data_IF_013809526639
#
_entry.id   IF_013809526639
#
_cell.length_a   1.000
_cell.length_b   1.000
_cell.length_c   1.000
_cell.angle_alpha   90.00
_cell.angle_beta   90.00
_cell.angle_gamma   90.00
#
_symmetry.space_group_name_H-M   'P 1'
#
loop_
_entity.id
_entity.type
_entity.pdbx_description
1 polymer ?
#
# COMPACT_ATOMS: atom_id res chain seq x y z
N UNK A 1 -49.79 5.55 -65.32
CA UNK A 1 -50.91 6.12 -64.49
C UNK A 1 -50.53 6.83 -63.32
N UNK A 2 -51.53 7.96 -62.80
CA UNK A 2 -51.51 8.87 -61.89
C UNK A 2 -51.76 7.94 -60.21
N UNK A 3 -51.20 8.51 -59.48
CA UNK A 3 -50.96 9.44 -58.64
C UNK A 3 -49.29 9.41 -57.89
N UNK A 4 -48.54 10.16 -56.86
CA UNK A 4 -48.54 11.90 -56.83
C UNK A 4 -49.07 11.54 -54.82
N UNK A 5 -47.84 12.47 -54.01
CA UNK A 5 -48.05 13.21 -53.16
C UNK A 5 -46.86 13.98 -52.72
N UNK A 6 -46.80 15.40 -52.57
CA UNK A 6 -46.74 16.48 -51.30
C UNK A 6 -45.04 16.31 -51.06
N UNK A 7 -43.94 17.15 -51.35
CA UNK A 7 -44.04 18.34 -50.62
C UNK A 7 -43.19 18.60 -49.38
N UNK A 8 -42.65 19.46 -48.44
CA UNK A 8 -41.70 20.93 -48.93
C UNK A 8 -40.57 21.19 -48.77
N UNK A 9 -39.83 21.25 -49.91
CA UNK A 9 -38.71 22.17 -50.15
C UNK A 9 -38.17 22.93 -48.82
N UNK A 10 -36.05 22.70 -48.69
CA UNK A 10 -36.07 23.69 -48.33
C UNK A 10 -35.78 24.66 -49.19
N UNK A 11 -34.51 25.71 -48.82
CA UNK A 11 -34.45 27.29 -49.75
C UNK A 11 -33.21 27.80 -49.75
N UNK A 12 -32.21 28.21 -50.86
CA UNK A 12 -31.46 28.42 -51.20
C UNK A 12 -31.55 30.08 -51.86
N UNK A 13 -31.04 31.55 -52.28
CA UNK A 13 -29.15 31.73 -52.82
C UNK A 13 -28.97 32.97 -53.08
N UNK A 14 -27.88 33.76 -53.20
CA UNK A 14 -26.29 33.44 -52.53
C UNK A 14 -25.34 34.95 -52.69
N UNK A 15 -24.40 34.48 -52.67
CA UNK A 15 -23.30 35.20 -53.27
C UNK A 15 -23.24 36.79 -53.06
N UNK A 16 -21.62 37.16 -52.25
CA UNK A 16 -20.70 38.17 -52.99
C UNK A 16 -20.58 39.12 -52.67
N UNK A 17 -19.19 39.32 -52.05
CA UNK A 17 -18.61 40.67 -52.23
C UNK A 17 -18.83 42.07 -51.81
N UNK A 18 -17.96 42.68 -50.64
CA UNK A 18 -16.52 43.50 -51.13
C UNK A 18 -15.81 43.48 -49.79
N UNK A 19 -14.75 43.79 -49.63
CA UNK A 19 -13.36 44.12 -48.85
C UNK A 19 -12.58 45.30 -49.42
N UNK A 20 -11.93 46.01 -49.28
CA UNK A 20 -11.12 46.23 -48.01
C UNK A 20 -11.09 47.19 -47.30
N UNK A 21 -10.10 47.66 -46.11
CA UNK A 21 -9.31 48.58 -45.64
C UNK A 21 -8.09 47.97 -44.63
N UNK A 22 -7.41 47.85 -44.43
CA UNK A 22 -6.33 47.95 -43.76
C UNK A 22 -5.13 48.97 -43.00
N UNK A 23 -5.28 48.99 -41.42
CA UNK A 23 -4.18 49.84 -40.57
C UNK A 23 -4.31 49.28 -39.62
N UNK A 24 -3.34 48.58 -39.16
CA UNK A 24 -1.85 48.58 -38.50
C UNK A 24 -2.19 48.55 -36.80
N UNK A 25 -1.14 47.74 -36.29
CA UNK A 25 -0.61 47.41 -34.69
C UNK A 25 -0.11 49.12 -34.08
N UNK A 26 -0.45 48.53 -32.87
CA UNK A 26 0.61 48.63 -32.21
C UNK A 26 0.33 47.32 -30.94
N UNK A 27 1.83 47.31 -30.31
CA UNK A 27 2.15 45.99 -29.17
C UNK A 27 1.65 46.45 -27.75
N UNK A 28 0.92 45.43 -27.37
CA UNK A 28 0.45 45.65 -25.53
C UNK A 28 1.00 44.29 -25.13
N UNK A 29 1.93 44.24 -24.02
CA UNK A 29 2.21 42.94 -23.15
C UNK A 29 1.26 42.42 -22.19
N UNK A 30 1.14 41.57 -21.73
CA UNK A 30 0.11 40.78 -21.14
C UNK A 30 0.14 39.27 -20.58
N UNK A 31 0.47 38.96 -19.28
CA UNK A 31 0.64 38.14 -18.81
C UNK A 31 -0.02 36.58 -19.44
N UNK A 32 1.34 36.11 -19.19
CA UNK A 32 1.14 34.43 -19.64
C UNK A 32 0.93 34.31 -17.38
N UNK A 33 -0.33 34.23 -17.25
CA UNK A 33 -1.02 33.87 -15.84
C UNK A 33 -0.56 32.32 -16.14
N UNK A 34 0.44 31.79 -15.20
CA UNK A 34 0.52 30.53 -15.17
C UNK A 34 -0.46 30.05 -13.87
N UNK A 35 -1.63 29.11 -14.12
CA UNK A 35 -2.58 28.67 -13.61
C UNK A 35 -1.72 27.36 -12.72
N UNK A 36 -1.17 27.72 -12.00
CA UNK A 36 -0.46 26.58 -10.93
C UNK A 36 -1.77 26.12 -10.62
N UNK A 37 -2.26 25.11 -10.52
CA UNK A 37 -3.72 24.75 -10.01
C UNK A 37 -2.96 24.02 -8.26
N UNK A 38 -3.05 25.44 -7.48
CA UNK A 38 -2.81 24.75 -5.90
C UNK A 38 -3.66 24.20 -5.49
N UNK A 39 -3.78 22.38 -5.94
CA UNK A 39 -4.88 21.66 -5.37
C UNK A 39 -4.31 21.27 -3.71
N UNK A 40 -5.00 21.67 -3.02
CA UNK A 40 -4.98 21.49 -1.67
C UNK A 40 -4.67 19.39 -1.76
N UNK A 41 -3.38 18.71 -0.87
CA UNK A 41 -3.16 17.26 -0.82
C UNK A 41 -4.32 17.09 -0.42
N UNK A 42 -5.46 16.34 -1.31
CA UNK A 42 -6.34 15.63 -1.23
C UNK A 42 -5.49 14.65 0.05
N UNK A 43 -6.25 14.55 1.49
CA UNK A 43 -5.99 13.19 2.03
C UNK A 43 -6.61 11.98 1.36
N UNK A 44 -5.39 11.12 0.52
CA UNK A 44 -5.77 9.86 0.55
C UNK A 44 -6.56 8.84 1.27
N UNK A 45 -7.74 8.75 1.81
CA UNK A 45 -8.25 8.20 2.53
C UNK A 45 -8.25 6.65 1.54
N UNK A 46 -7.33 5.63 2.31
CA UNK A 46 -7.58 4.58 1.74
C UNK A 46 -8.70 3.23 1.14
N UNK A 47 -10.03 3.78 1.87
CA UNK A 47 -11.14 3.42 1.51
C UNK A 47 -12.12 4.85 1.60
N UNK A 48 -11.81 6.13 0.81
CA UNK A 48 -13.08 6.83 0.68
C UNK A 48 -14.56 6.57 -0.18
N UNK A 49 -15.15 6.17 0.96
CA UNK A 49 -16.10 6.34 1.03
C UNK A 49 -17.09 5.31 0.50
N UNK A 50 -16.97 4.54 0.67
CA UNK A 50 -17.33 2.94 0.81
C UNK A 50 -18.82 2.64 1.04
N UNK A 51 -20.08 4.03 0.62
CA UNK A 51 -21.33 3.69 1.02
C UNK A 51 -22.00 2.84 0.04
N UNK A 52 -21.88 1.28 -0.16
CA UNK A 52 -22.17 -0.01 -0.91
C UNK A 52 -21.69 0.05 -2.48
N UNK A 53 -21.29 -0.35 -2.78
CA UNK A 53 -20.94 -0.87 -4.09
C UNK A 53 -21.26 -2.12 -4.36
N UNK A 54 -22.83 -2.13 -4.72
CA UNK A 54 -22.94 -3.63 -4.90
C UNK A 54 -22.18 -4.73 -5.11
N UNK A 55 -21.60 -5.53 -4.96
CA UNK A 55 -21.23 -6.51 -5.67
C UNK A 55 -22.23 -7.09 -6.59
N UNK A 56 -22.18 -7.68 -7.34
CA UNK A 56 -23.16 -7.70 -8.76
C UNK A 56 -23.58 -9.27 -8.31
N UNK A 57 -24.81 -9.77 -8.71
CA UNK A 57 -25.20 -11.21 -8.27
C UNK A 57 -24.24 -11.91 -9.19
N UNK A 58 -24.32 -11.89 -9.97
CA UNK A 58 -23.19 -12.99 -10.36
C UNK A 58 -21.49 -12.97 -10.20
N UNK A 59 -20.60 -11.97 -9.54
CA UNK A 59 -19.91 -12.37 -8.20
C UNK A 59 -20.21 -13.08 -7.61
N UNK A 60 -20.78 -13.17 -6.52
CA UNK A 60 -21.13 -14.77 -6.13
C UNK A 60 -21.77 -15.69 -6.35
N UNK A 61 -21.89 -15.58 -7.54
CA UNK A 61 -22.65 -17.31 -8.02
C UNK A 61 -21.47 -18.59 -7.68
N UNK A 62 -21.90 -19.50 -7.46
CA UNK A 62 -21.54 -20.49 -6.83
C UNK A 62 -20.35 -20.37 -5.25
N UNK A 63 -20.97 -18.97 -4.65
CA UNK A 63 -20.03 -19.40 -3.22
C UNK A 63 -21.67 -19.32 -2.03
N UNK A 64 -21.54 -20.21 -1.28
CA UNK A 64 -21.99 -20.87 -0.07
C UNK A 64 -21.95 -20.26 0.86
N UNK A 65 -22.18 -19.84 1.98
CA UNK A 65 -21.98 -19.52 3.23
C UNK A 65 -21.91 -20.74 4.32
N UNK A 66 -20.44 -20.72 4.46
CA UNK A 66 -20.27 -22.29 5.40
C UNK A 66 -19.56 -22.17 6.40
N UNK A 67 -19.92 -20.95 7.38
CA UNK A 67 -19.03 -21.04 8.36
C UNK A 67 -18.44 -21.85 9.63
N UNK A 68 -18.87 -23.06 9.38
CA UNK A 68 -18.10 -24.33 9.57
C UNK A 68 -17.01 -25.15 8.88
N UNK A 69 -16.78 -24.56 7.57
CA UNK A 69 -15.78 -25.04 7.23
C UNK A 69 -14.93 -24.03 6.71
N UNK A 70 -15.33 -22.46 6.70
CA UNK A 70 -15.27 -21.64 5.79
C UNK A 70 -14.68 -20.48 6.87
N UNK A 71 -15.30 -20.81 8.33
CA UNK A 71 -14.84 -19.50 9.70
C UNK A 71 -16.19 -18.35 9.31
N UNK A 72 -16.21 -17.17 9.91
CA UNK A 72 -17.08 -16.09 10.12
C UNK A 72 -17.17 -15.12 8.94
N UNK A 73 -18.00 -15.36 8.19
CA UNK A 73 -18.11 -14.43 6.67
C UNK A 73 -17.64 -15.49 5.57
N UNK A 74 -17.13 -16.56 5.64
CA UNK A 74 -16.77 -17.17 4.45
C UNK A 74 -17.60 -17.98 4.03
N UNK A 75 -16.79 -18.49 2.64
CA UNK A 75 -18.20 -18.88 1.74
C UNK A 75 -17.43 -20.30 1.24
N UNK A 76 -17.90 -21.31 1.05
CA UNK A 76 -17.63 -22.60 0.41
C UNK A 76 -17.61 -21.99 -0.91
N UNK A 77 -16.63 -22.68 -1.98
CA UNK A 77 -16.92 -22.33 -3.05
C UNK A 77 -17.73 -23.67 -3.77
N UNK A 78 -18.28 -24.28 -4.53
CA UNK A 78 -19.38 -24.78 -4.93
C UNK A 78 -18.10 -26.15 -5.88
N UNK A 79 -18.74 -27.28 -5.52
CA UNK A 79 -18.19 -28.26 -5.91
C UNK A 79 -16.75 -28.42 -5.25
N UNK A 80 -16.30 -27.69 -4.18
CA UNK A 80 -15.11 -28.07 -3.61
C UNK A 80 -15.06 -27.97 -2.36
N UNK A 81 -13.90 -28.39 -1.27
CA UNK A 81 -13.74 -28.04 -0.34
C UNK A 81 -12.72 -26.84 0.10
N UNK A 82 -13.04 -25.77 -0.81
CA UNK A 82 -11.91 -24.30 -0.76
C UNK A 82 -13.24 -23.21 -0.56
N UNK A 83 -12.44 -22.22 0.49
CA UNK A 83 -13.32 -21.40 0.58
C UNK A 83 -12.56 -20.21 0.57
N UNK A 84 -13.62 -18.97 0.55
CA UNK A 84 -13.03 -17.36 -0.32
C UNK A 84 -13.61 -16.59 1.14
N UNK A 85 -13.38 -15.66 1.15
CA UNK A 85 -13.74 -14.60 2.10
C UNK A 85 -15.15 -13.89 1.39
N UNK A 86 -14.78 -14.13 -0.23
CA UNK A 86 -15.95 -13.19 -0.68
C UNK A 86 -15.28 -12.20 -2.12
N UNK A 87 -16.09 -11.23 -2.16
CA UNK A 87 -15.54 -10.63 -3.55
C UNK A 87 -15.02 -8.89 -3.07
N UNK A 88 -13.55 -8.54 -2.89
CA UNK A 88 -13.36 -7.40 -3.13
C UNK A 88 -14.05 -5.90 -3.89
N UNK A 89 -14.81 -5.11 -3.81
CA UNK A 89 -15.23 -4.21 -4.88
C UNK A 89 -14.89 -3.57 -5.24
N UNK A 90 -14.46 -3.01 -6.92
CA UNK A 90 -13.91 -2.61 -7.20
C UNK A 90 -13.92 -1.00 -6.97
N UNK A 91 -13.03 -0.03 -7.18
CA UNK A 91 -13.58 1.34 -7.26
C UNK A 91 -13.68 1.51 -8.50
N UNK A 92 -14.83 2.54 -8.43
CA UNK A 92 -15.66 2.47 -9.95
C UNK A 92 -15.26 3.49 -10.94
N UNK A 93 -14.60 3.18 -12.32
CA UNK A 93 -14.06 3.45 -12.65
C UNK A 93 -13.17 2.31 -13.84
N UNK A 94 -13.73 3.13 -14.81
CA UNK A 94 -13.65 1.75 -15.93
C UNK A 94 -12.48 2.62 -16.89
N UNK A 95 -11.14 2.99 -16.45
CA UNK A 95 -9.92 3.14 -16.70
C UNK A 95 -9.22 1.78 -17.44
N UNK A 96 -8.24 2.65 -18.39
CA UNK A 96 -7.49 1.21 -18.83
C UNK A 96 -6.00 0.91 -17.79
N UNK A 97 -5.73 0.30 -17.01
CA UNK A 97 -4.91 0.27 -16.43
C UNK A 97 -3.81 0.67 -16.62
N UNK A 98 -3.00 1.55 -15.85
CA UNK A 98 -1.53 2.24 -16.43
C UNK A 98 -0.59 1.15 -16.42
N UNK A 99 0.02 0.94 -17.28
CA UNK A 99 1.44 0.07 -17.50
C UNK A 99 2.03 0.30 -16.18
N UNK A 100 2.50 -0.56 -16.04
CA UNK A 100 3.98 -0.59 -14.65
C UNK A 100 5.11 0.60 -15.34
N UNK A 101 6.02 0.74 -14.42
CA UNK A 101 7.16 1.52 -14.42
C UNK A 101 8.27 0.10 -15.52
N UNK A 102 9.43 0.85 -15.86
CA UNK A 102 10.34 -0.15 -16.26
C UNK A 102 11.22 -0.87 -15.12
N UNK A 103 11.28 -0.04 -14.42
CA UNK A 103 12.39 -0.85 -13.53
C UNK A 103 11.85 -2.19 -12.35
N UNK A 104 11.64 -3.39 -12.45
CA UNK A 104 11.16 -4.27 -11.90
C UNK A 104 11.78 -3.99 -10.94
N UNK A 105 11.08 -4.71 -9.93
CA UNK A 105 11.90 -4.74 -8.33
C UNK A 105 12.82 -6.44 -8.35
N UNK A 106 13.76 -6.77 -8.06
CA UNK A 106 14.66 -7.58 -8.27
C UNK A 106 13.94 -8.98 -7.76
N UNK A 107 13.70 -10.03 -7.70
CA UNK A 107 13.14 -10.94 -7.20
C UNK A 107 14.13 -12.41 -6.42
N UNK A 108 13.97 -13.11 -5.96
CA UNK A 108 14.49 -14.51 -6.17
C UNK A 108 14.05 -15.90 -6.64
N UNK A 109 14.78 -16.02 -7.08
CA UNK A 109 15.00 -16.94 -7.89
C UNK A 109 15.83 -18.51 -7.09
N UNK A 110 14.99 -19.68 -6.29
CA UNK A 110 15.25 -20.57 -5.55
C UNK A 110 15.14 -21.75 -6.50
N UNK A 111 16.45 -22.52 -6.20
CA UNK A 111 16.19 -23.87 -6.78
C UNK A 111 16.30 -23.83 -8.57
N UNK A 112 15.52 -25.06 -8.79
CA UNK A 112 15.60 -25.24 -10.38
C UNK A 112 14.04 -24.36 -10.80
N UNK A 113 13.57 -23.09 -9.88
CA UNK A 113 12.68 -22.24 -10.32
C UNK A 113 10.98 -22.99 -10.48
N UNK A 114 10.96 -24.10 -10.58
CA UNK A 114 9.89 -25.13 -10.36
C UNK A 114 9.41 -26.25 -9.33
N UNK A 115 10.02 -26.72 -8.69
CA UNK A 115 9.97 -28.15 -7.71
C UNK A 115 9.98 -27.69 -6.12
N UNK A 116 9.29 -28.18 -5.59
CA UNK A 116 8.55 -27.68 -4.53
C UNK A 116 7.48 -26.95 -3.95
N UNK A 117 7.11 -26.13 -3.13
CA UNK A 117 6.09 -25.15 -2.85
C UNK A 117 6.74 -23.51 -3.72
N UNK A 118 5.05 -23.00 -4.01
CA UNK A 118 5.37 -22.26 -5.45
C UNK A 118 4.35 -21.02 -5.19
N UNK A 119 4.73 -19.81 -5.94
CA UNK A 119 3.37 -19.21 -5.92
C UNK A 119 3.49 -18.91 -7.62
N UNK A 120 2.75 -19.33 -8.69
CA UNK A 120 2.54 -19.72 -9.98
C UNK A 120 1.92 -18.78 -10.49
N UNK A 121 2.59 -17.35 -11.22
CA UNK A 121 1.45 -16.47 -11.37
C UNK A 121 1.49 -17.05 -13.32
N UNK A 122 -0.49 -16.75 -13.36
CA UNK A 122 -0.81 -17.25 -14.88
C UNK A 122 -2.00 -15.86 -15.27
N UNK A 123 -1.70 -15.51 -16.58
CA UNK A 123 -2.14 -14.67 -16.95
C UNK A 123 -3.95 -15.72 -17.68
N UNK A 124 -5.24 -14.93 -17.34
CA UNK A 124 -6.37 -15.75 -17.85
C UNK A 124 -6.94 -15.21 -18.19
N UNK A 125 -7.39 -15.64 -19.61
CA UNK A 125 -8.52 -15.08 -19.90
C UNK A 125 -9.52 -16.05 -20.59
N UNK A 126 -10.63 -15.58 -21.30
CA UNK A 126 -11.65 -16.41 -22.31
C UNK A 126 -11.58 -16.70 -23.47
N UNK A 127 -12.28 -17.72 -24.08
CA UNK A 127 -11.84 -17.55 -25.48
C UNK A 127 -11.75 -16.41 -26.13
N UNK A 128 -13.18 -15.71 -26.14
CA UNK A 128 -13.47 -14.53 -26.61
C UNK A 128 -12.78 -13.38 -26.23
N UNK A 129 -12.36 -13.37 -25.01
CA UNK A 129 -12.20 -11.86 -24.87
C UNK A 129 -10.49 -11.35 -25.04
N UNK A 130 -9.89 -10.08 -24.84
CA UNK A 130 -8.93 -9.47 -25.42
C UNK A 130 -7.85 -10.23 -25.33
N UNK A 131 -6.39 -10.48 -26.41
CA UNK A 131 -5.35 -11.22 -25.70
C UNK A 131 -4.54 -10.44 -25.70
N UNK A 132 -4.23 -9.78 -24.38
CA UNK A 132 -3.38 -8.92 -24.28
C UNK A 132 -1.78 -9.12 -23.51
N UNK A 133 -1.51 -10.73 -23.23
CA UNK A 133 -0.46 -11.01 -22.83
C UNK A 133 0.56 -10.30 -23.04
N UNK A 134 0.78 -10.06 -24.60
CA UNK A 134 2.49 -9.50 -25.32
C UNK A 134 2.36 -8.06 -24.94
N UNK A 135 1.32 -7.47 -24.56
CA UNK A 135 1.19 -6.19 -24.32
C UNK A 135 1.68 -5.55 -22.92
N UNK A 136 1.04 -6.80 -22.21
CA UNK A 136 1.23 -6.41 -20.22
C UNK A 136 2.16 -7.33 -19.45
N UNK A 137 3.29 -8.21 -20.17
CA UNK A 137 4.25 -9.04 -19.72
C UNK A 137 4.99 -8.64 -18.81
N UNK A 138 5.44 -7.12 -19.18
CA UNK A 138 6.69 -7.01 -18.37
C UNK A 138 5.44 -6.12 -16.90
N UNK A 139 4.62 -5.92 -17.25
CA UNK A 139 3.77 -5.58 -15.87
C UNK A 139 3.14 -6.51 -15.26
N UNK A 140 2.81 -7.50 -15.74
CA UNK A 140 2.30 -8.71 -14.96
C UNK A 140 3.76 -9.13 -14.05
N UNK A 141 5.14 -9.25 -14.48
CA UNK A 141 6.27 -9.43 -13.81
C UNK A 141 6.21 -8.13 -12.95
N UNK A 142 6.21 -6.97 -12.98
CA UNK A 142 5.96 -5.84 -12.88
C UNK A 142 5.44 -6.06 -10.68
N UNK A 143 4.06 -5.99 -11.23
CA UNK A 143 3.24 -6.20 -9.95
C UNK A 143 3.29 -7.12 -9.19
N UNK A 144 3.79 -8.40 -10.03
CA UNK A 144 4.54 -9.09 -9.24
C UNK A 144 5.62 -9.34 -8.28
N UNK A 145 6.30 -8.74 -8.69
CA UNK A 145 7.72 -8.31 -8.22
C UNK A 145 7.40 -7.48 -7.11
N UNK A 146 6.60 -6.60 -7.23
CA UNK A 146 6.14 -5.00 -6.37
C UNK A 146 5.36 -5.37 -5.38
N UNK A 147 4.50 -6.90 -5.39
CA UNK A 147 3.68 -7.81 -3.99
C UNK A 147 5.22 -8.35 -3.47
N UNK A 148 6.59 -8.99 -4.29
CA UNK A 148 7.09 -9.73 -3.43
C UNK A 148 7.85 -8.23 -2.72
N UNK A 149 8.36 -7.43 -3.22
CA UNK A 149 8.96 -6.17 -2.24
C UNK A 149 8.01 -5.78 -1.50
N UNK A 150 6.33 -6.00 -1.38
CA UNK A 150 5.78 -5.26 0.01
C UNK A 150 6.25 -6.54 0.75
N UNK A 151 5.85 -7.58 0.84
CA UNK A 151 6.15 -9.01 1.55
C UNK A 151 7.92 -8.76 2.31
N UNK A 152 8.84 -8.45 1.46
CA UNK A 152 10.15 -8.20 2.03
C UNK A 152 10.25 -6.99 2.99
N UNK A 153 9.79 -5.49 2.59
CA UNK A 153 9.98 -4.50 3.22
C UNK A 153 8.84 -4.74 4.68
N UNK A 154 7.90 -5.46 4.39
CA UNK A 154 6.89 -5.95 5.88
C UNK A 154 7.97 -6.72 6.87
N UNK A 155 8.74 -7.52 6.21
CA UNK A 155 9.20 -8.25 6.72
C UNK A 155 10.70 -7.85 7.11
N UNK A 156 10.94 -6.56 6.94
CA UNK A 156 12.40 -5.82 6.99
C UNK A 156 11.77 -4.71 8.51
N UNK A 157 10.64 -4.73 8.66
CA UNK A 157 10.26 -4.12 9.62
C UNK A 157 10.61 -4.73 11.15
N UNK A 158 9.92 -5.95 10.64
CA UNK A 158 10.25 -7.13 11.38
C UNK A 158 12.00 -7.62 11.90
N UNK A 159 12.81 -7.22 11.17
CA UNK A 159 14.00 -7.26 11.47
C UNK A 159 13.95 -9.01 10.41
N UNK A 160 13.34 -9.37 9.51
CA UNK A 160 13.91 -10.46 9.02
C UNK A 160 13.66 -9.78 7.22
N UNK A 161 13.43 -10.98 6.42
CA UNK A 161 13.47 -11.09 5.02
C UNK A 161 12.55 -12.34 5.25
N UNK A 162 11.26 -11.95 3.84
CA UNK A 162 9.92 -13.03 3.25
C UNK A 162 9.74 -12.34 2.01
N UNK A 163 10.15 -13.17 1.00
CA UNK A 163 10.11 -13.12 -0.44
C UNK A 163 9.46 -14.20 -1.14
N UNK A 164 8.48 -13.66 -2.37
CA UNK A 164 7.26 -14.69 -2.69
C UNK A 164 8.07 -15.58 -3.46
N UNK A 165 7.67 -16.88 -3.13
CA UNK A 165 8.29 -18.05 -3.84
C UNK A 165 8.02 -18.47 -5.10
N UNK A 166 8.12 -17.70 -6.40
CA UNK A 166 7.71 -17.53 -7.78
C UNK A 166 8.11 -18.80 -8.48
N UNK A 167 7.41 -19.48 -9.79
CA UNK A 167 7.96 -20.36 -10.50
C UNK A 167 8.08 -19.29 -11.46
N UNK A 168 9.84 -19.67 -11.72
CA UNK A 168 10.56 -18.81 -12.59
C UNK A 168 10.79 -19.65 -13.44
N UNK A 169 11.82 -19.14 -14.87
CA UNK A 169 12.10 -19.97 -16.16
C UNK A 169 13.35 -19.85 -15.78
N UNK A 170 14.09 -20.46 -16.55
CA UNK A 170 15.71 -20.64 -16.71
C UNK A 170 16.53 -19.32 -17.16
N UNK A 171 16.13 -18.08 -16.91
CA UNK A 171 16.38 -17.00 -17.05
C UNK A 171 16.97 -16.32 -15.46
N UNK A 172 15.77 -17.09 -14.73
CA UNK A 172 15.50 -16.51 -13.62
C UNK A 172 14.24 -14.90 -13.69
N UNK A 173 13.35 -15.22 -14.96
CA UNK A 173 12.59 -14.46 -14.59
C UNK A 173 11.26 -15.18 -14.11
N UNK A 174 9.83 -14.55 -13.47
CA UNK A 174 8.68 -14.88 -13.14
C UNK A 174 8.43 -15.88 -14.55
N UNK A 175 7.59 -17.08 -14.61
CA UNK A 175 7.16 -17.24 -15.38
C UNK A 175 5.15 -17.45 -15.66
N UNK A 176 4.81 -16.73 -16.32
CA UNK A 176 3.44 -16.40 -16.24
C UNK A 176 3.00 -17.18 -18.02
N UNK A 177 2.33 -18.35 -17.87
CA UNK A 177 1.69 -19.01 -18.50
C UNK A 177 0.43 -18.12 -19.14
N UNK A 178 -0.20 -18.05 -20.40
CA UNK A 178 -1.20 -17.95 -21.16
C UNK A 178 -2.20 -18.69 -20.86
N UNK A 179 -3.24 -18.92 -19.92
CA UNK A 179 -3.93 -19.66 -19.81
C UNK A 179 -5.58 -19.30 -20.19
N UNK A 180 -6.11 -20.08 -21.65
CA UNK A 180 -7.46 -19.85 -21.52
C UNK A 180 -8.43 -20.54 -21.52
N UNK A 181 -9.63 -20.23 -20.63
CA UNK A 181 -10.75 -20.81 -19.83
C UNK A 181 -11.72 -20.75 -21.45
N UNK A 182 -12.87 -21.71 -20.89
CA UNK A 182 -13.98 -21.59 -21.95
C UNK A 182 -15.00 -20.17 -21.68
N UNK A 183 -15.27 -19.61 -22.67
CA UNK A 183 -16.65 -18.57 -22.35
C UNK A 183 -17.29 -18.69 -21.23
N UNK A 184 -17.31 -17.53 -20.47
CA UNK A 184 -18.29 -17.41 -19.29
C UNK A 184 -17.85 -17.97 -17.64
N UNK A 185 -16.23 -18.67 -17.75
CA UNK A 185 -15.65 -19.65 -16.96
C UNK A 185 -15.22 -18.21 -15.84
N UNK A 186 -15.03 -16.68 -16.35
CA UNK A 186 -14.59 -15.67 -15.98
C UNK A 186 -15.55 -14.93 -15.01
N UNK A 187 -16.42 -15.30 -15.49
CA UNK A 187 -17.79 -14.69 -14.45
C UNK A 187 -18.60 -14.93 -13.33
N UNK A 188 -17.90 -15.91 -12.65
CA UNK A 188 -17.65 -15.94 -10.97
C UNK A 188 -16.40 -16.91 -10.46
N UNK A 189 -16.19 -16.82 -9.70
CA UNK A 189 -14.59 -17.53 -8.90
C UNK A 189 -14.92 -19.00 -8.93
N UNK A 190 -15.98 -19.55 -8.49
CA UNK A 190 -16.43 -20.90 -8.70
C UNK A 190 -16.55 -21.17 -10.67
N UNK A 191 -16.58 -20.68 -10.57
CA UNK A 191 -16.74 -20.69 -12.68
C UNK A 191 -14.87 -21.29 -13.06
N UNK A 192 -14.30 -19.83 -12.31
CA UNK A 192 -13.41 -19.84 -12.90
C UNK A 192 -12.20 -20.94 -12.34
N UNK A 193 -12.80 -21.26 -11.05
CA UNK A 193 -12.23 -22.10 -9.96
C UNK A 193 -12.30 -23.68 -10.63
N UNK A 194 -13.29 -23.77 -11.22
CA UNK A 194 -13.72 -25.09 -11.63
C UNK A 194 -12.68 -25.70 -12.94
N UNK A 195 -12.89 -24.27 -13.82
CA UNK A 195 -12.24 -24.40 -15.20
C UNK A 195 -10.74 -24.80 -15.02
N UNK A 196 -10.38 -23.97 -13.97
CA UNK A 196 -8.83 -24.10 -13.85
C UNK A 196 -8.58 -25.60 -13.01
N UNK A 197 -9.32 -26.13 -12.59
CA UNK A 197 -9.08 -27.08 -11.72
C UNK A 197 -9.18 -28.59 -12.77
N UNK A 198 -10.05 -28.07 -13.74
CA UNK A 198 -10.31 -29.14 -15.38
C UNK A 198 -8.92 -28.92 -16.28
N UNK A 199 -8.51 -27.81 -16.20
CA UNK A 199 -6.93 -27.91 -16.79
C UNK A 199 -5.94 -28.04 -16.09
N UNK A 200 -6.36 -28.88 -14.67
CA UNK A 200 -4.77 -29.55 -13.73
C UNK A 200 -4.30 -28.46 -13.14
N UNK A 201 -4.74 -27.25 -12.96
CA UNK A 201 -4.24 -26.20 -11.74
C UNK A 201 -5.01 -26.60 -10.60
N UNK A 202 -4.63 -27.25 -9.72
CA UNK A 202 -4.80 -27.97 -8.78
C UNK A 202 -3.89 -28.53 -7.50
N UNK A 203 -2.91 -28.15 -7.74
CA UNK A 203 -1.66 -29.01 -7.09
C UNK A 203 -1.70 -28.82 -5.69
N UNK A 204 -1.38 -29.27 -4.42
CA UNK A 204 -1.39 -28.39 -2.92
C UNK A 204 -0.30 -27.98 -3.16
N UNK A 205 1.10 -28.25 -4.03
CA UNK A 205 2.44 -27.07 -3.94
C UNK A 205 2.61 -25.86 -5.03
N UNK A 206 1.32 -25.54 -5.08
CA UNK A 206 1.50 -24.52 -5.83
C UNK A 206 -0.16 -23.69 -5.22
N UNK A 207 -0.05 -21.96 -5.04
CA UNK A 207 -0.83 -20.99 -4.90
C UNK A 207 -1.06 -20.19 -6.24
N UNK A 208 -1.90 -19.94 -6.93
CA UNK A 208 -2.43 -19.76 -8.03
C UNK A 208 -2.39 -17.93 -8.52
N UNK A 209 -1.70 -17.17 -8.74
CA UNK A 209 -2.07 -15.86 -8.78
C UNK A 209 -2.03 -15.56 -10.36
N UNK A 210 -3.56 -15.40 -10.56
CA UNK A 210 -4.42 -15.08 -11.47
C UNK A 210 -4.74 -13.39 -12.20
N UNK A 211 -3.63 -12.85 -13.02
CA UNK A 211 -4.10 -12.02 -13.62
C UNK A 211 -5.29 -12.31 -14.43
N UNK A 212 -6.53 -11.64 -14.83
CA UNK A 212 -7.82 -12.07 -15.38
C UNK A 212 -8.14 -10.72 -16.23
N UNK A 213 -8.22 -11.27 -17.15
CA UNK A 213 -8.83 -10.44 -18.45
C UNK A 213 -10.27 -9.82 -17.76
N UNK A 214 -11.00 -10.70 -17.36
CA UNK A 214 -12.10 -9.68 -17.22
C UNK A 214 -12.14 -8.93 -16.44
N UNK A 215 -13.21 -7.87 -15.39
CA UNK A 215 -13.43 -6.60 -14.48
C UNK A 215 -14.78 -7.11 -13.94
N UNK A 216 -14.97 -8.83 -13.42
CA UNK A 216 -15.78 -8.91 -12.21
C UNK A 216 -15.87 -8.58 -10.71
N UNK A 217 -14.59 -8.60 -10.54
CA UNK A 217 -14.12 -8.13 -9.07
C UNK A 217 -13.06 -7.13 -9.03
N UNK A 218 -12.43 -6.97 -8.23
CA UNK A 218 -10.91 -5.59 -8.20
C UNK A 218 -10.19 -7.46 -7.06
N UNK A 219 -10.54 -7.80 -6.72
CA UNK A 219 -9.45 -8.64 -5.60
C UNK A 219 -10.94 -9.96 -5.81
N UNK A 220 -10.38 -11.19 -5.37
CA UNK A 220 -10.89 -12.22 -4.50
C UNK A 220 -10.21 -13.70 -4.59
N UNK A 221 -9.79 -13.96 -3.25
CA UNK A 221 -8.96 -15.38 -2.97
C UNK A 221 -9.82 -16.60 -2.06
N UNK A 222 -9.10 -17.03 -1.97
CA UNK A 222 -9.25 -18.53 -1.54
C UNK A 222 -8.58 -18.49 0.06
N UNK A 223 -9.51 -18.26 0.75
CA UNK A 223 -8.72 -18.39 2.22
C UNK A 223 -8.51 -19.61 2.96
N UNK A 224 -8.11 -20.05 3.91
CA UNK A 224 -7.70 -21.51 5.00
C UNK A 224 -7.89 -20.80 6.41
N UNK A 225 -9.54 -21.45 7.13
CA UNK A 225 -9.75 -21.69 8.57
C UNK A 225 -8.79 -23.06 8.77
N UNK A 226 -8.06 -22.28 9.46
CA UNK A 226 -6.88 -23.09 10.41
C UNK A 226 -5.80 -21.58 11.03
N UNK A 227 -5.89 -21.66 12.40
CA UNK A 227 -5.46 -21.01 12.69
C UNK A 227 -3.91 -21.15 13.70
N UNK A 228 -3.68 -22.52 12.88
CA UNK A 228 -2.71 -23.53 13.90
C UNK A 228 -1.34 -23.00 13.36
N UNK A 229 -0.47 -22.49 14.16
CA UNK A 229 1.66 -21.64 14.50
C UNK A 229 2.04 -22.70 13.06
N UNK A 230 2.06 -24.37 13.23
CA UNK A 230 3.07 -25.58 12.92
C UNK A 230 2.75 -25.38 11.48
N UNK A 231 3.80 -25.77 10.76
CA UNK A 231 4.22 -26.68 9.46
C UNK A 231 2.90 -27.16 8.83
N UNK A 232 2.19 -27.36 9.82
CA UNK A 232 0.43 -28.63 9.60
C UNK A 232 -0.46 -27.70 9.12
N UNK A 233 -0.41 -26.26 9.50
CA UNK A 233 -1.47 -25.56 8.82
C UNK A 233 -1.52 -25.77 7.47
N UNK A 234 -3.15 -25.90 6.95
CA UNK A 234 -3.82 -26.41 5.58
C UNK A 234 -3.23 -25.08 4.67
N UNK A 235 -3.29 -23.95 5.08
CA UNK A 235 -2.59 -23.23 4.34
C UNK A 235 -1.34 -23.43 3.70
N UNK A 236 -0.28 -24.34 4.12
CA UNK A 236 0.62 -24.90 3.50
C UNK A 236 0.43 -25.94 2.17
N UNK A 237 -0.41 -27.16 2.70
CA UNK A 237 -0.46 -28.28 1.44
C UNK A 237 -1.85 -28.09 1.33
N UNK A 238 -2.56 -27.10 0.51
CA UNK A 238 -3.84 -26.70 -0.16
C UNK A 238 -3.19 -26.36 -1.52
N UNK A 239 -4.02 -26.39 -2.52
CA UNK A 239 -3.82 -25.82 -3.71
C UNK A 239 -4.80 -24.22 -3.50
N UNK A 240 -4.42 -23.13 -3.95
CA UNK A 240 -5.54 -21.89 -3.36
C UNK A 240 -5.10 -21.04 -5.07
N UNK A 241 -5.84 -20.21 -5.11
CA UNK A 241 -6.52 -19.22 -6.02
C UNK A 241 -6.45 -17.54 -5.29
N UNK A 242 -5.32 -16.67 -5.43
CA UNK A 242 -5.65 -15.58 -5.67
C UNK A 242 -6.19 -14.86 -7.56
N UNK A 243 -7.16 -14.10 -7.32
CA UNK A 243 -7.72 -13.60 -8.23
C UNK A 243 -7.76 -12.00 -8.62
N UNK A 244 -6.81 -11.28 -9.68
CA UNK A 244 -7.29 -10.01 -9.24
C UNK A 244 -7.48 -9.44 -11.06
N UNK A 245 -8.32 -8.74 -10.88
CA UNK A 245 -9.28 -8.76 -12.55
C UNK A 245 -8.98 -7.41 -12.65
N UNK A 246 -9.03 -7.14 -14.28
CA UNK A 246 -8.59 -6.02 -15.17
C UNK A 246 -9.15 -4.87 -14.83
N UNK A 247 -8.50 -3.80 -14.06
CA UNK A 247 -9.00 -2.26 -13.71
C UNK A 247 -8.38 -2.41 -12.42
N UNK A 248 -7.88 -3.47 -11.80
CA UNK A 248 -7.08 -3.79 -10.21
C UNK A 248 -5.50 -4.74 -10.44
N UNK A 249 -5.27 -4.38 -11.72
CA UNK A 249 -3.70 -5.17 -11.82
C UNK A 249 -2.70 -3.95 -11.18
N UNK A 250 -2.26 -4.27 -9.86
CA UNK A 250 -1.41 -3.38 -9.26
C UNK A 250 -0.28 -4.34 -7.99
N UNK A 251 0.61 -4.30 -7.88
CA UNK A 251 1.47 -4.65 -6.70
C UNK A 251 0.71 -5.17 -5.11
N UNK A 252 -0.42 -3.89 -4.54
CA UNK A 252 -0.67 -3.97 -3.49
C UNK A 252 -2.02 -5.02 -3.49
N UNK A 253 -2.73 -5.04 -4.47
CA UNK A 253 -4.31 -5.62 -4.38
C UNK A 253 -3.77 -7.67 -5.11
N UNK A 254 -2.31 -7.63 -6.09
CA UNK A 254 -1.66 -9.17 -5.55
C UNK A 254 -0.92 -9.12 -4.65
N UNK A 255 -0.80 -8.66 -3.44
CA UNK A 255 -0.53 -8.58 -2.06
C UNK A 255 -1.46 -8.67 -1.09
N UNK A 256 -2.60 -7.98 -1.70
CA UNK A 256 -4.12 -8.72 -0.41
C UNK A 256 -4.05 -10.08 -0.85
N UNK A 257 -4.34 -10.58 -2.18
CA UNK A 257 -4.97 -12.04 -2.65
C UNK A 257 -4.33 -12.84 -2.03
N UNK A 258 -3.10 -12.69 -2.19
CA UNK A 258 -1.83 -13.84 -2.34
C UNK A 258 -1.87 -13.49 -0.70
N UNK A 259 -1.91 -12.83 0.37
CA UNK A 259 -1.96 -13.01 1.90
C UNK A 259 -2.95 -13.43 2.01
N UNK A 260 -4.48 -13.64 2.03
CA UNK A 260 -5.40 -14.54 1.97
C UNK A 260 -5.43 -16.25 1.49
N UNK A 261 -4.61 -15.86 0.07
CA UNK A 261 -4.44 -17.33 -0.39
C UNK A 261 -3.08 -18.23 0.38
N UNK A 262 -2.30 -17.21 1.28
CA UNK A 262 -1.46 -17.63 2.35
C UNK A 262 -2.04 -18.02 3.71
N UNK A 263 -3.17 -17.26 3.95
CA UNK A 263 -4.17 -18.07 5.12
C UNK A 263 -4.30 -16.64 5.73
N UNK A 264 -4.01 -15.37 5.68
CA UNK A 264 -4.48 -14.49 6.68
C UNK A 264 -5.90 -13.37 5.81
N UNK A 265 -6.73 -13.05 7.00
CA UNK A 265 -6.63 -12.70 8.09
C UNK A 265 -7.36 -13.50 9.00
N UNK A 266 -6.76 -14.67 10.01
CA UNK A 266 -7.59 -15.44 10.62
C UNK A 266 -8.26 -14.82 11.53
N UNK A 267 -9.85 -15.44 11.67
CA UNK A 267 -10.94 -14.55 12.53
C UNK A 267 -10.68 -14.75 13.98
N UNK A 268 -9.27 -15.31 14.64
CA UNK A 268 -9.04 -15.19 15.79
C UNK A 268 -7.81 -13.95 16.08
N UNK A 269 -7.53 -13.12 15.13
CA UNK A 269 -6.51 -12.24 15.36
C UNK A 269 -7.17 -11.10 15.90
N UNK A 270 -6.40 -10.68 16.64
CA UNK A 270 -6.34 -9.69 17.47
C UNK A 270 -7.79 -8.35 17.06
N UNK A 271 -7.13 -8.03 15.87
CA UNK A 271 -8.11 -6.75 15.18
C UNK A 271 -8.72 -7.33 14.00
N UNK A 272 -9.11 -8.62 13.68
CA UNK A 272 -10.02 -9.32 13.22
C UNK A 272 -10.81 -8.35 12.71
N UNK A 273 -12.17 -8.21 11.34
CA UNK A 273 -13.27 -7.94 10.97
C UNK A 273 -14.04 -8.93 10.99
N UNK A 274 -13.63 -9.70 11.57
CA UNK A 274 -14.73 -10.62 11.48
C UNK A 274 -15.17 -11.51 9.54
N UNK A 275 -14.77 -10.64 8.89
CA UNK A 275 -15.27 -11.03 7.35
C UNK A 275 -13.88 -11.14 6.47
N UNK A 276 -12.75 -11.58 7.26
CA UNK A 276 -11.43 -12.41 6.82
C UNK A 276 -10.49 -11.11 6.58
N UNK A 277 -10.80 -9.97 7.13
CA UNK A 277 -9.96 -8.89 7.02
C UNK A 277 -9.76 -7.99 8.25
N UNK A 278 -8.85 -7.40 8.41
CA UNK A 278 -8.27 -6.46 9.54
C UNK A 278 -9.48 -5.12 9.52
N UNK A 279 -9.17 -4.50 11.07
CA UNK A 279 -9.76 -3.27 11.48
C UNK A 279 -8.85 -1.94 11.30
N UNK A 280 -7.29 -2.13 11.43
CA UNK A 280 -6.51 -1.13 11.59
C UNK A 280 -6.23 -0.43 10.09
N UNK A 281 -6.57 0.74 10.40
CA UNK A 281 -6.67 1.75 9.20
C UNK A 281 -5.28 2.48 8.72
N UNK A 282 -5.31 1.81 7.30
CA UNK A 282 -4.11 1.90 6.63
C UNK A 282 -3.34 1.17 6.94
N UNK A 283 -3.95 -0.47 6.25
CA UNK A 283 -3.06 -1.53 6.11
C UNK A 283 -3.89 -2.43 5.13
N UNK A 284 -3.00 -2.97 4.00
CA UNK A 284 -2.95 -3.40 3.07
C UNK A 284 -4.45 -4.33 3.23
N UNK A 285 -4.68 -5.21 4.22
CA UNK A 285 -5.86 -5.78 4.76
C UNK A 285 -6.54 -5.85 5.19
N UNK A 286 -6.73 -4.50 5.66
CA UNK A 286 -7.80 -4.11 6.54
C UNK A 286 -8.66 -2.89 6.58
N UNK A 287 -10.18 -2.84 6.31
CA UNK A 287 -11.25 -2.45 5.91
C UNK A 287 -12.74 -2.88 6.54
N UNK A 288 -13.62 -1.79 6.46
CA UNK A 288 -14.75 -2.59 7.35
C UNK A 288 -15.53 -3.12 6.19
N UNK A 289 -15.94 -4.76 6.28
CA UNK A 289 -16.82 -5.55 5.45
C UNK A 289 -17.81 -6.09 5.66
N UNK A 290 -18.38 -6.67 4.82
CA UNK A 290 -19.50 -7.41 5.22
C UNK A 290 -18.80 -9.09 5.76
N UNK A 291 -19.82 -9.29 6.72
CA UNK A 291 -21.18 -9.33 7.06
C UNK A 291 -21.47 -8.09 7.92
N UNK A 292 -20.27 -7.74 8.60
CA UNK A 292 -20.11 -7.79 10.16
C UNK A 292 -20.15 -5.83 10.12
N UNK A 293 -19.51 -5.25 9.03
CA UNK A 293 -18.94 -3.78 9.07
C UNK A 293 -18.60 -3.01 10.28
N UNK A 294 -17.61 -3.60 10.85
CA UNK A 294 -17.17 -2.69 12.06
C UNK A 294 -16.25 -1.80 11.99
N UNK A 295 -16.61 -0.93 13.04
CA UNK A 295 -15.47 0.07 13.21
C UNK A 295 -14.38 0.30 13.11
N UNK A 296 -13.62 1.35 12.09
CA UNK A 296 -11.80 1.65 11.79
C UNK A 296 -11.40 1.65 13.16
N UNK A 297 -10.08 1.40 13.25
CA UNK A 297 -8.98 1.69 14.33
C UNK A 297 -8.06 2.19 13.45
N UNK A 298 -8.03 3.64 13.68
CA UNK A 298 -6.37 4.34 13.25
C UNK A 298 -5.39 4.63 14.26
N UNK A 299 -4.69 2.83 14.03
CA UNK A 299 -3.69 2.56 14.65
C UNK A 299 -2.40 2.97 13.97
N UNK A 300 -2.03 2.77 12.96
CA UNK A 300 -1.37 2.91 12.10
C UNK A 300 -0.46 4.19 12.15
N UNK A 301 1.22 4.43 12.50
CA UNK A 301 1.43 5.50 12.05
C UNK A 301 1.80 6.63 11.12
N UNK A 302 1.22 5.63 10.29
CA UNK A 302 1.64 6.72 8.33
C UNK A 302 0.98 6.27 7.85
N UNK A 303 0.20 6.86 6.40
CA UNK A 303 -0.80 6.41 5.11
C UNK A 303 0.50 5.59 4.72
N UNK A 304 1.64 5.05 4.97
CA UNK A 304 2.33 4.21 4.32
C UNK A 304 2.32 2.66 4.25
N UNK A 305 1.67 2.46 5.28
CA UNK A 305 1.17 1.00 5.64
C UNK A 305 0.24 0.71 4.86
N UNK A 306 -0.97 1.97 4.18
CA UNK A 306 -1.54 1.18 2.59
C UNK A 306 -0.32 0.27 1.44
N UNK A 307 0.48 0.32 1.91
CA UNK A 307 1.31 -0.19 0.74
C UNK A 307 2.19 -1.19 1.34
N UNK A 308 1.91 -1.79 2.84
CA UNK A 308 2.24 -2.68 3.80
C UNK A 308 1.45 -3.63 4.22
N UNK A 309 2.10 -4.84 4.79
CA UNK A 309 1.65 -6.00 5.64
C UNK A 309 1.70 -5.75 6.71
N UNK A 310 0.60 -5.97 7.69
CA UNK A 310 0.48 -5.90 9.37
C UNK A 310 1.37 -4.78 10.13
N UNK A 311 0.68 -3.66 9.52
CA UNK A 311 0.45 -2.91 10.77
C UNK A 311 0.44 -3.05 12.11
N UNK A 312 1.54 -2.58 13.22
CA UNK A 312 1.58 -2.91 14.21
C UNK A 312 1.93 -4.80 14.25
N UNK A 313 1.88 -4.80 13.41
CA UNK A 313 2.69 -6.79 13.58
C UNK A 313 1.95 -7.45 14.76
N UNK A 314 0.46 -7.48 14.43
CA UNK A 314 0.07 -8.13 15.91
C UNK A 314 -1.03 -9.49 15.42
N UNK A 315 -1.38 -8.95 13.97
CA UNK A 315 -3.03 -9.55 13.31
C UNK A 315 -2.16 -11.07 12.65
N UNK A 316 -1.22 -11.30 11.42
CA UNK A 316 -1.20 -11.84 10.46
C UNK A 316 0.33 -12.65 9.87
N UNK A 317 1.21 -11.16 10.16
CA UNK A 317 2.57 -11.21 9.52
C UNK A 317 3.37 -10.39 10.42
N UNK A 318 4.38 -11.54 11.04
CA UNK A 318 5.56 -10.89 11.54
C UNK A 318 6.68 -11.96 11.44
N UNK A 319 8.25 -11.37 11.19
CA UNK A 319 9.26 -12.12 11.34
C UNK A 319 10.19 -13.19 12.34
N UNK A 320 9.66 -12.10 13.40
CA UNK A 320 10.64 -12.50 15.02
C UNK A 320 9.73 -12.17 15.81
N UNK A 321 8.08 -13.13 16.18
CA UNK A 321 7.19 -12.57 16.56
C UNK A 321 7.01 -12.79 17.99
N UNK A 322 6.92 -11.84 19.46
CA UNK A 322 7.60 -11.36 20.66
C UNK A 322 6.65 -13.09 21.63
N UNK A 323 7.58 -13.82 22.35
CA UNK A 323 7.38 -14.57 22.77
C UNK A 323 5.66 -14.24 23.53
N UNK A 324 4.87 -15.26 22.99
CA UNK A 324 3.27 -15.31 23.85
C UNK A 324 2.23 -14.32 23.31
N UNK A 325 3.12 -13.89 22.09
CA UNK A 325 2.20 -12.74 21.06
C UNK A 325 1.55 -14.09 20.54
N UNK A 326 0.05 -13.09 19.73
CA UNK A 326 -1.00 -14.05 18.80
C UNK A 326 0.00 -14.58 17.91
N UNK A 327 0.62 -13.84 16.80
CA UNK A 327 1.80 -14.72 15.93
C UNK A 327 2.82 -15.23 16.13
N UNK A 328 3.01 -15.50 17.43
CA UNK A 328 4.04 -16.34 18.44
C UNK A 328 3.06 -18.37 18.61
N UNK A 329 2.06 -17.45 18.39
CA UNK A 329 1.25 -18.74 19.07
C UNK A 329 0.04 -19.58 18.02
N UNK A 330 -0.17 -18.28 16.87
CA UNK A 330 -1.38 -18.53 16.17
C UNK A 330 -0.35 -18.74 14.70
N UNK A 331 -1.29 -19.14 13.39
CA UNK A 331 -0.65 -18.95 12.19
C UNK A 331 -0.40 -17.37 12.05
N UNK A 332 0.77 -17.37 11.06
CA UNK A 332 1.79 -16.34 10.80
C UNK A 332 1.79 -16.35 9.20
N UNK A 333 1.40 -15.80 8.55
CA UNK A 333 2.25 -15.73 6.89
C UNK A 333 3.50 -15.73 6.72
N UNK A 334 4.24 -15.10 7.53
CA UNK A 334 6.13 -15.30 7.37
C UNK A 334 6.31 -16.52 7.78
N UNK A 335 5.33 -17.80 8.34
CA UNK A 335 5.62 -18.85 8.01
C UNK A 335 5.23 -19.25 7.45
N UNK A 336 4.61 -18.92 6.19
CA UNK A 336 4.07 -20.10 5.00
C UNK A 336 5.44 -20.59 4.36
N UNK A 337 5.21 -22.08 4.05
CA UNK A 337 6.28 -22.37 3.02
C UNK A 337 5.84 -21.92 1.57
N UNK A 338 5.32 -21.27 1.46
CA UNK A 338 5.45 -20.24 -0.23
C UNK A 338 6.14 -19.15 -0.04
N UNK A 339 6.51 -18.99 0.93
CA UNK A 339 8.09 -17.37 1.26
C UNK A 339 9.12 -18.74 1.14
N UNK A 340 10.04 -17.54 0.64
CA UNK A 340 11.32 -17.44 0.93
C UNK A 340 11.93 -17.07 2.05
N UNK A 341 12.44 -17.28 3.09
CA UNK A 341 12.92 -16.61 4.57
C UNK A 341 14.37 -16.17 4.09
N UNK A 342 14.69 -14.94 3.70
CA UNK A 342 15.87 -15.32 3.70
C UNK A 342 16.79 -15.50 5.26
N UNK A 343 18.16 -14.95 5.14
CA UNK A 343 19.10 -15.14 6.42
C UNK A 343 18.39 -13.77 7.47
N UNK A 344 18.09 -13.76 8.78
CA UNK A 344 18.16 -12.41 9.38
C UNK A 344 18.93 -11.58 9.02
N UNK A 345 17.82 -10.20 8.80
CA UNK A 345 19.23 -9.12 8.65
C UNK A 345 19.68 -8.98 9.73
N UNK A 346 21.48 -7.97 9.91
CA UNK A 346 21.48 -7.76 10.85
C UNK A 346 21.19 -6.49 11.64
N UNK A 347 20.78 -6.88 12.92
CA UNK A 347 20.30 -6.19 13.49
C UNK A 347 20.82 -4.57 13.65
N UNK A 348 20.19 -3.88 13.06
CA UNK A 348 20.41 -2.43 13.10
C UNK A 348 20.08 -1.66 14.23
N UNK A 349 21.57 -1.09 14.71
CA UNK A 349 21.03 -0.53 16.36
C UNK A 349 19.85 0.53 15.95
N UNK A 350 18.83 0.50 17.18
CA UNK A 350 17.65 1.04 17.64
C UNK A 350 18.79 2.78 17.68
N UNK A 351 17.79 3.77 17.06
CA UNK A 351 18.26 4.85 17.05
C UNK A 351 17.32 6.14 16.88
N UNK A 352 18.11 6.96 17.73
CA UNK A 352 16.80 7.86 18.07
C UNK A 352 17.50 9.47 17.87
N UNK A 353 16.57 10.33 17.50
CA UNK A 353 16.76 11.93 17.15
C UNK A 353 16.29 12.13 18.63
N UNK A 354 17.55 12.80 19.15
CA UNK A 354 17.23 13.79 20.43
C UNK A 354 18.02 14.75 20.32
N UNK A 355 17.87 15.65 21.21
CA UNK A 355 18.66 16.87 21.57
C UNK A 355 19.82 16.64 22.66
N UNK A 356 21.27 17.07 22.32
CA UNK A 356 22.16 16.45 23.05
C UNK A 356 22.22 16.66 24.73
N UNK A 357 21.11 17.97 25.28
CA UNK A 357 21.05 18.47 26.43
C UNK A 357 19.83 17.18 26.96
N UNK A 358 19.12 16.69 26.26
CA UNK A 358 17.91 15.98 26.42
C UNK A 358 16.52 17.20 26.60
N UNK A 359 16.71 18.46 26.25
CA UNK A 359 15.98 19.31 26.46
C UNK A 359 14.86 19.33 25.37
N UNK A 360 13.71 18.81 25.41
CA UNK A 360 12.56 19.79 24.61
C UNK A 360 12.22 20.89 24.59
N UNK A 361 12.17 21.69 25.63
CA UNK A 361 11.79 23.11 25.62
C UNK A 361 13.15 24.09 25.88
N UNK A 362 12.73 24.95 24.79
CA UNK A 362 14.07 26.44 25.31
C UNK A 362 13.11 27.46 24.94
N UNK A 363 14.47 28.51 24.88
CA UNK A 363 13.82 29.92 24.64
C UNK A 363 14.29 29.87 23.38
N UNK A 364 13.61 31.09 22.49
CA UNK A 364 14.33 32.24 21.49
C UNK A 364 15.64 32.32 21.74
N UNK A 365 16.29 32.24 20.58
CA UNK A 365 17.79 32.52 20.35
C UNK A 365 18.89 31.30 21.34
N UNK A 366 18.16 30.14 22.23
CA UNK A 366 18.90 29.26 22.26
C UNK A 366 19.06 28.10 21.10
N UNK A 367 20.33 28.24 21.03
CA UNK A 367 21.21 27.25 20.25
C UNK A 367 20.65 25.53 20.80
N UNK A 368 20.21 25.09 19.55
CA UNK A 368 19.61 23.07 19.92
C UNK A 368 20.99 22.61 19.31
N UNK A 369 21.59 22.00 19.74
CA UNK A 369 22.11 20.54 19.05
C UNK A 369 21.45 19.52 19.00
N UNK A 370 20.74 19.06 18.09
CA UNK A 370 19.84 17.51 17.06
C UNK A 370 21.06 17.05 17.10
N UNK A 371 20.84 15.25 17.68
CA UNK A 371 21.99 14.36 17.75
C UNK A 371 21.16 12.67 17.37
N UNK A 372 21.79 12.40 16.94
CA UNK A 372 21.35 10.50 16.36
C UNK A 372 22.25 10.00 17.55
N UNK A 373 21.43 9.35 18.58
CA UNK A 373 22.34 8.10 19.45
C UNK A 373 21.80 7.01 19.37
N UNK A 374 21.91 5.95 19.77
CA UNK A 374 22.26 4.81 20.27
C UNK A 374 21.41 4.32 21.37
N UNK A 375 20.23 4.04 21.77
CA UNK A 375 19.80 3.76 23.30
C UNK A 375 20.44 2.72 23.68
N UNK A 376 21.15 2.79 25.10
CA UNK A 376 22.05 1.70 25.87
C UNK A 376 21.59 0.64 26.22
N UNK A 377 20.53 0.71 25.38
CA UNK A 377 19.99 -1.02 25.34
C UNK A 377 19.89 -1.84 24.16
N UNK A 378 20.85 -1.62 23.18
CA UNK A 378 20.51 -2.52 22.14
C UNK A 378 21.84 -3.40 21.81
N UNK A 379 22.03 -4.32 21.89
CA UNK A 379 22.85 -5.42 20.69
C UNK A 379 22.80 -5.78 19.92
N UNK A 380 23.20 -4.56 19.10
CA UNK A 380 23.25 -4.62 17.05
C UNK A 380 23.93 -5.24 17.02
N UNK A 381 24.39 -5.53 16.07
CA UNK A 381 25.98 -6.06 14.87
C UNK A 381 25.98 -5.71 13.75
N UNK A 382 25.34 -4.26 13.70
CA UNK A 382 26.10 -3.44 13.16
C UNK A 382 25.95 -1.86 14.00
N UNK A 383 27.05 -1.13 13.92
CA UNK A 383 27.47 -0.14 14.39
C UNK A 383 27.31 1.18 14.00
N UNK A 384 26.96 2.38 14.22
CA UNK A 384 26.69 3.93 13.15
C UNK A 384 27.36 3.97 12.85
N UNK A 385 28.70 3.24 12.42
CA UNK A 385 29.89 2.99 10.74
C UNK A 385 29.54 3.05 9.76
N UNK A 386 28.08 1.90 9.46
CA UNK A 386 27.41 1.57 8.50
C UNK A 386 26.00 3.21 7.86
N UNK A 387 26.06 3.85 8.20
CA UNK A 387 25.27 4.87 8.35
C UNK A 387 26.05 5.89 6.99
N UNK A 388 25.44 5.69 5.82
CA UNK A 388 25.84 6.37 4.84
C UNK A 388 25.79 8.29 5.00
N UNK A 389 24.68 8.76 5.47
CA UNK A 389 23.97 9.83 5.59
C UNK A 389 22.52 10.23 6.23
N UNK A 390 22.88 11.38 7.08
CA UNK A 390 21.28 11.56 7.78
C UNK A 390 20.87 12.78 7.39
N UNK A 391 19.83 12.91 6.66
CA UNK A 391 18.49 13.58 6.66
C UNK A 391 18.18 14.11 7.61
N UNK A 392 18.09 15.25 8.12
CA UNK A 392 17.69 16.72 8.72
C UNK A 392 16.19 16.78 8.07
N UNK A 393 15.38 17.14 8.71
CA UNK A 393 14.08 17.92 8.32
C UNK A 393 13.46 18.50 9.52
N UNK A 394 12.72 19.81 9.31
CA UNK A 394 12.10 20.56 10.22
C UNK A 394 10.54 21.07 9.55
N UNK A 395 9.76 20.60 10.55
CA UNK A 395 8.06 21.00 9.93
C UNK A 395 8.04 20.56 8.08
N UNK A 396 8.53 19.29 8.07
CA UNK A 396 8.78 18.09 6.86
C UNK A 396 9.50 19.20 5.35
N UNK A 397 10.12 20.24 5.91
CA UNK A 397 10.70 20.84 4.66
C UNK A 397 12.38 19.89 5.62
N UNK A 398 13.32 19.96 4.30
CA UNK A 398 14.39 18.83 4.35
C UNK A 398 15.83 20.26 4.91
N UNK A 399 16.33 20.36 5.78
CA UNK A 399 17.56 21.65 6.37
C UNK A 399 18.38 21.36 6.17
N UNK A 400 18.84 19.65 6.35
CA UNK A 400 20.00 19.31 6.39
C UNK A 400 20.65 18.11 5.87
N UNK A 401 21.81 17.34 5.15
CA UNK A 401 22.26 16.22 4.99
C UNK A 401 23.70 16.00 5.67
N UNK A 402 24.04 15.14 6.77
CA UNK A 402 25.04 14.50 7.35
C UNK A 402 25.90 13.68 6.81
N UNK A 403 26.65 13.51 6.16
CA UNK A 403 27.34 12.34 5.84
C UNK A 403 28.68 11.73 6.93
N UNK A 404 28.78 12.19 7.98
CA UNK A 404 29.91 12.14 8.84
C UNK A 404 29.57 11.56 10.40
N UNK A 405 30.31 10.96 11.03
CA UNK A 405 30.02 11.01 12.72
C UNK A 405 30.93 12.21 13.22
N UNK A 406 30.29 12.80 14.35
CA UNK A 406 29.17 12.51 14.63
C UNK A 406 28.52 13.04 13.99
N UNK A 407 26.89 12.38 13.83
CA UNK A 407 25.77 12.62 13.13
C UNK A 407 25.08 14.11 14.46
N UNK A 408 25.25 15.17 13.72
CA UNK A 408 24.75 16.15 14.35
C UNK A 408 24.34 17.35 13.57
N UNK A 409 22.92 18.32 14.29
CA UNK A 409 22.89 19.51 13.23
C UNK A 409 22.45 20.42 14.21
N UNK A 410 23.24 21.85 14.49
CA UNK A 410 22.31 23.08 15.48
C UNK A 410 22.04 23.80 14.62
N UNK A 411 20.46 23.77 15.51
CA UNK A 411 19.17 24.68 14.97
C UNK A 411 19.17 25.41 16.28
N UNK A 412 18.98 27.10 15.61
CA UNK A 412 18.50 28.12 16.24
C UNK A 412 17.11 28.97 15.94
N UNK A 413 15.59 28.50 17.14
CA UNK A 413 14.74 29.64 16.38
C UNK A 413 14.68 31.34 17.02
N UNK A 414 14.09 31.87 16.22
CA UNK A 414 14.16 33.58 16.51
C UNK A 414 12.65 33.84 16.89
N UNK A 415 11.36 32.43 16.85
CA UNK A 415 10.42 32.69 17.20
C UNK A 415 9.89 31.68 18.39
N UNK A 416 8.85 31.91 19.31
CA UNK A 416 8.43 31.19 20.02
C UNK A 416 6.81 30.26 19.07
N UNK A 417 7.60 29.03 19.46
CA UNK A 417 6.59 28.33 18.82
C UNK A 417 6.84 26.48 18.95
N UNK A 418 5.94 25.71 18.06
CA UNK A 418 6.11 24.28 17.91
C UNK A 418 6.71 23.71 16.89
N UNK A 419 8.07 23.20 17.12
CA UNK A 419 8.73 22.89 15.79
C UNK A 419 9.51 21.29 15.93
N UNK A 420 8.29 20.51 14.49
CA UNK A 420 8.90 19.04 14.47
C UNK A 420 9.78 18.92 14.01
N UNK A 421 10.90 17.98 14.64
CA UNK A 421 12.09 17.36 13.72
C UNK A 421 11.84 16.18 13.54
N UNK A 422 12.57 15.89 12.06
CA UNK A 422 12.45 13.78 11.63
C UNK A 422 14.38 14.09 11.42
N UNK A 423 14.47 13.12 11.61
CA UNK A 423 15.79 12.39 10.59
C UNK A 423 15.36 11.12 10.22
N UNK A 424 15.93 11.04 8.70
CA UNK A 424 16.21 10.11 7.64
C UNK A 424 17.37 9.53 7.77
N UNK A 425 17.76 8.37 7.82
CA UNK A 425 18.84 7.87 7.77
C UNK A 425 19.32 6.82 6.83
N UNK A 426 20.10 7.01 5.45
CA UNK A 426 20.66 5.93 4.65
C UNK A 426 21.79 4.79 5.06
N UNK A 427 21.73 3.89 4.92
CA UNK A 427 22.70 2.60 5.47
C UNK A 427 23.46 2.72 4.04
N UNK A 428 24.80 1.78 4.34
CA UNK A 428 26.00 1.60 3.59
C UNK A 428 25.43 0.50 2.30
N UNK A 429 24.01 -0.03 2.45
CA UNK A 429 23.11 -1.09 1.45
C UNK A 429 22.45 -0.06 0.93
N UNK A 430 22.19 0.96 0.96
CA UNK A 430 21.02 2.05 0.11
C UNK A 430 19.85 1.97 1.17
N UNK A 431 19.07 0.94 1.90
CA UNK A 431 18.09 1.21 2.86
C UNK A 431 17.83 2.61 3.26
N UNK A 432 16.95 3.16 3.73
CA UNK A 432 16.70 3.94 4.51
C UNK A 432 15.30 3.76 5.71
N UNK A 433 15.79 4.16 6.93
CA UNK A 433 14.38 4.36 7.97
C UNK A 433 14.46 5.93 8.49
N UNK A 434 13.20 6.07 8.60
CA UNK A 434 12.94 7.75 8.98
C UNK A 434 12.37 7.18 10.75
N UNK A 435 13.08 7.79 11.55
CA UNK A 435 13.14 8.09 12.75
C UNK A 435 11.88 8.59 13.64
N UNK A 436 11.43 8.02 14.95
CA UNK A 436 10.67 8.81 15.25
C UNK A 436 10.49 10.39 15.75
N UNK A 437 9.38 11.10 15.28
CA UNK A 437 9.70 12.76 15.67
C UNK A 437 9.89 13.26 17.05
N UNK A 438 10.97 14.25 16.71
CA UNK A 438 11.27 15.30 18.06
C UNK A 438 10.80 16.23 17.86
N UNK A 439 10.16 16.67 18.86
CA UNK A 439 9.02 17.90 18.88
C UNK A 439 9.59 18.42 20.10
N UNK A 440 9.92 20.36 19.34
CA UNK A 440 10.80 21.16 20.36
C UNK A 440 9.30 21.94 21.07
N UNK A 441 9.45 22.89 21.73
CA UNK A 441 8.89 23.39 22.50
C UNK A 441 9.78 25.27 22.84
N UNK A 442 9.55 25.90 21.77
CA UNK A 442 10.51 26.99 21.88
C UNK A 442 9.17 28.33 22.27
N UNK A 443 10.06 29.17 23.89
CA UNK A 443 8.81 30.03 24.50
C UNK A 443 9.88 30.83 24.26
N UNK A 444 9.25 32.46 24.15
CA UNK A 444 9.52 33.53 23.75
C UNK A 444 10.67 33.81 25.56
N UNK A 445 11.67 34.89 24.69
CA UNK A 445 12.21 35.50 25.73
C UNK A 445 11.71 36.31 26.47
N UNK A 446 11.85 35.68 28.01
CA UNK A 446 11.47 36.49 28.73
C UNK A 446 12.36 37.49 29.87
N UNK A 447 12.50 38.24 28.70
CA UNK A 447 13.58 39.44 29.39
C UNK A 447 12.47 40.99 29.17
N UNK A 448 11.80 40.88 29.97
CA UNK A 448 10.56 41.91 30.36
C UNK A 448 10.31 41.17 31.96
N UNK A 449 10.82 40.50 32.41
CA UNK A 449 11.50 40.54 34.03
C UNK A 449 11.67 42.30 34.39
N UNK A 450 10.44 43.39 34.44
CA UNK A 450 10.88 44.48 34.94
C UNK A 450 11.22 44.25 36.11
N UNK A 451 12.15 44.95 36.94
CA UNK A 451 12.27 44.68 38.53
C UNK A 451 10.93 45.70 39.10
N UNK A 452 10.29 45.53 39.94
CA UNK A 452 9.03 45.76 40.80
C UNK A 452 9.76 47.62 40.71
N UNK A 453 9.14 48.34 40.55
CA UNK A 453 9.32 49.62 40.40
C UNK A 453 8.53 49.96 42.01
N UNK A 454 8.99 50.47 43.04
CA UNK A 454 8.82 50.83 44.22
C UNK A 454 7.79 52.20 44.61
N UNK A 455 7.27 52.71 43.38
CA UNK A 455 6.57 53.97 43.62
C UNK A 455 4.85 53.36 42.30
N UNK A 456 3.86 52.81 43.18
CA UNK A 456 2.83 51.68 42.62
C UNK A 456 1.46 53.08 41.76
N UNK A 457 1.90 53.74 40.35
CA UNK A 457 0.98 54.16 39.88
C UNK A 457 0.89 54.13 38.13
N UNK A 458 0.21 53.68 37.90
CA UNK A 458 -1.10 54.09 36.85
C UNK A 458 -0.38 53.12 35.45
N UNK A 459 -0.65 52.55 34.81
CA UNK A 459 -2.50 52.89 33.88
C UNK A 459 -2.67 51.27 33.19
N UNK A 460 -4.20 51.17 33.23
CA UNK A 460 -4.37 50.27 32.30
C UNK A 460 -4.62 51.35 30.69
N UNK A 461 -4.09 50.24 30.31
CA UNK A 461 -4.65 50.45 28.81
C UNK A 461 -4.08 49.29 27.97
N UNK A 462 -5.62 49.03 27.50
CA UNK A 462 -6.27 47.69 26.39
C UNK A 462 -5.86 48.35 24.98
N UNK A 463 -5.91 47.84 23.88
CA UNK A 463 -4.77 48.28 22.71
C UNK A 463 -6.14 48.37 22.00
N UNK A 464 -6.02 49.83 20.95
CA UNK A 464 -7.25 50.09 19.86
C UNK A 464 -6.49 50.48 18.73
N UNK A 465 -5.93 50.03 17.89
CA UNK A 465 -6.50 50.07 16.10
C UNK A 465 -5.32 51.21 15.39
N UNK A 466 -4.75 50.83 14.33
CA UNK A 466 -4.27 51.43 13.06
C UNK A 466 -2.97 51.88 13.60
N UNK A 467 -2.40 51.90 12.67
CA UNK A 467 -1.97 51.85 10.96
C UNK A 467 -1.53 50.11 10.29
#
# INVERSE_FOLDING_TARGET
MVPALFVLLANRDSSTLVRPFVRLLPLGAGLIAAVIALMPPQPLLAHGGYEGTLVSAAAMNGLIADEVLCGPGGYRIEETELCTHGPDSSPQGDGEVAMAGANLAPIICEGDGVSGKRVQVLYVRTESAPERYAQYLSSFRAWAAEADAIYNESAQITGGQRRIRFVTNDTCEIDIPVVVLPDGSDGSFASTISALRTLGYNHPNRKYLLFMESSVYCGIASVVNDHRPGSENRSNHIAGYARVDNGCWEGVTVAHELTHTLGGIQHTAPNASGGWHCVDENDIMCYSDAPYYPALHFACPSTHFNHLLDCNNDDYFHTDPPAGSYLATHWNVANSAFLIAGPPLPTRPELALTTQSGATQVTVFTPVELVIETPVTAAANRTTSDVQQVEFSLNDEWIATVTSEPYRYTWQATVAGEYTFTARIQWSDGDTVTLTPLVITVLPDNLFDAPPDDDGQHALLLPLIMS
#
